data_IF_567226616522
#
_entry.id   IF_567226616522
#
_cell.length_a   1.000
_cell.length_b   1.000
_cell.length_c   1.000
_cell.angle_alpha   90.00
_cell.angle_beta   90.00
_cell.angle_gamma   90.00
#
_symmetry.space_group_name_H-M   'P 1'
#
loop_
_entity.id
_entity.type
_entity.pdbx_description
1 polymer ?
#
# COMPACT_ATOMS: atom_id res chain seq x y z
N UNK A 1 -30.53 -19.51 12.04
CA UNK A 1 -29.31 -20.42 11.93
C UNK A 1 -28.35 -19.48 10.91
N UNK A 2 -27.79 -18.70 10.88
CA UNK A 2 -26.73 -17.98 9.73
C UNK A 2 -26.45 -18.83 8.75
N UNK A 3 -26.40 -18.75 7.62
CA UNK A 3 -25.64 -19.69 6.64
C UNK A 3 -24.16 -19.36 6.59
N UNK A 4 -23.55 -20.68 6.64
CA UNK A 4 -21.88 -20.91 6.87
C UNK A 4 -21.64 -21.68 5.36
N UNK A 5 -20.12 -21.21 4.81
CA UNK A 5 -19.83 -21.65 3.91
C UNK A 5 -19.70 -22.80 3.24
N UNK A 6 -20.21 -24.09 4.23
CA UNK A 6 -20.78 -25.24 3.57
C UNK A 6 -22.63 -25.20 3.49
N UNK A 7 -23.17 -24.17 3.93
CA UNK A 7 -24.58 -24.63 3.83
C UNK A 7 -24.96 -24.94 2.24
N UNK A 8 -26.01 -25.62 2.18
CA UNK A 8 -26.26 -26.47 0.73
C UNK A 8 -27.72 -26.11 1.53
N UNK A 9 -28.51 -26.24 -0.25
CA UNK A 9 -29.88 -26.24 -0.30
C UNK A 9 -30.67 -27.49 -0.47
N UNK A 10 -31.56 -27.95 -0.56
CA UNK A 10 -32.80 -28.95 0.01
C UNK A 10 -32.25 -29.69 -1.19
N UNK A 11 -31.11 -29.61 -2.37
CA UNK A 11 -31.06 -30.00 -3.23
C UNK A 11 -29.36 -30.96 -3.05
N UNK A 12 -28.88 -30.32 -1.90
CA UNK A 12 -27.29 -30.66 -1.77
C UNK A 12 -26.15 -29.60 -2.48
N UNK A 13 -27.00 -28.58 -3.06
CA UNK A 13 -25.99 -27.47 -4.06
C UNK A 13 -25.80 -26.36 -2.84
N UNK A 14 -24.28 -26.08 -2.54
CA UNK A 14 -23.62 -25.25 -2.52
C UNK A 14 -24.56 -23.63 -2.22
N UNK A 15 -24.47 -23.36 -1.75
CA UNK A 15 -25.78 -21.63 -1.59
C UNK A 15 -24.83 -20.86 -2.36
N UNK A 16 -23.57 -20.72 -1.97
CA UNK A 16 -22.14 -20.05 -2.27
C UNK A 16 -22.28 -20.19 -4.13
N UNK A 17 -22.72 -21.30 -4.61
CA UNK A 17 -22.51 -21.30 -6.23
C UNK A 17 -24.10 -21.03 -6.73
N UNK A 18 -25.09 -20.46 -5.45
CA UNK A 18 -26.22 -19.66 -6.50
C UNK A 18 -25.95 -18.24 -6.02
N UNK A 19 -24.94 -17.74 -5.25
CA UNK A 19 -24.61 -16.36 -5.64
C UNK A 19 -23.95 -15.78 -6.52
N UNK A 20 -25.10 -15.32 -7.53
CA UNK A 20 -24.53 -15.13 -8.96
C UNK A 20 -24.60 -13.78 -9.18
N UNK A 21 -23.83 -12.95 -10.10
CA UNK A 21 -23.86 -11.87 -10.37
C UNK A 21 -25.63 -11.35 -10.48
N UNK A 22 -25.85 -11.76 -11.17
CA UNK A 22 -27.18 -11.60 -11.65
C UNK A 22 -28.32 -12.19 -10.37
N UNK A 23 -27.86 -13.13 -9.48
CA UNK A 23 -28.58 -13.23 -7.88
C UNK A 23 -28.54 -11.69 -7.39
N UNK A 24 -27.23 -11.26 -7.08
CA UNK A 24 -27.13 -10.36 -6.24
C UNK A 24 -27.78 -8.72 -7.19
N UNK A 25 -27.44 -8.32 -8.10
CA UNK A 25 -28.17 -7.64 -8.89
C UNK A 25 -30.16 -7.77 -8.73
N UNK A 26 -30.74 -8.68 -9.13
CA UNK A 26 -31.91 -8.95 -8.69
C UNK A 26 -32.42 -8.81 -6.99
N UNK A 27 -31.50 -9.34 -5.86
CA UNK A 27 -31.48 -8.91 -4.56
C UNK A 27 -31.56 -7.09 -4.69
N UNK A 28 -30.59 -6.66 -5.26
CA UNK A 28 -30.57 -5.14 -5.00
C UNK A 28 -31.51 -4.75 -5.53
N UNK A 29 -31.85 -4.79 -6.78
CA UNK A 29 -33.17 -4.00 -7.60
C UNK A 29 -34.60 -4.63 -6.15
N UNK A 30 -34.61 -5.70 -5.95
CA UNK A 30 -36.04 -6.14 -4.70
C UNK A 30 -35.92 -5.23 -3.91
N UNK A 31 -34.62 -4.92 -3.38
CA UNK A 31 -34.43 -4.22 -1.79
C UNK A 31 -34.00 -2.61 -1.95
N UNK A 32 -34.17 -2.56 -3.45
CA UNK A 32 -33.71 -0.69 -3.31
C UNK A 32 -32.32 -0.35 -2.98
N UNK A 33 -31.66 -1.10 -3.18
CA UNK A 33 -29.95 -1.29 -2.60
C UNK A 33 -29.05 -0.53 -3.85
N UNK A 34 -28.88 0.33 -3.57
CA UNK A 34 -27.99 1.21 -5.03
C UNK A 34 -26.69 1.17 -4.67
N UNK A 35 -26.13 0.90 -5.30
CA UNK A 35 -24.14 1.53 -5.25
C UNK A 35 -24.20 3.13 -5.50
N UNK A 36 -23.74 3.50 -4.79
CA UNK A 36 -24.01 5.17 -4.26
C UNK A 36 -22.10 5.14 -4.34
N UNK A 37 -21.16 5.63 -5.02
CA UNK A 37 -20.21 6.67 -4.74
C UNK A 37 -20.29 7.13 -3.14
N UNK A 38 -18.90 7.14 -2.23
CA UNK A 38 -18.99 7.50 -0.85
C UNK A 38 -19.08 9.12 -1.30
N UNK A 39 -20.41 10.44 -0.87
CA UNK A 39 -19.96 11.50 -0.85
C UNK A 39 -19.16 12.18 -0.02
N UNK A 40 -18.29 13.07 -0.56
CA UNK A 40 -17.97 13.52 0.72
C UNK A 40 -16.54 14.83 -0.44
N UNK A 41 -15.44 15.41 0.87
CA UNK A 41 -14.57 16.37 0.42
C UNK A 41 -13.59 15.12 -0.30
N UNK A 42 -13.39 14.61 -0.13
CA UNK A 42 -12.04 13.80 -0.89
C UNK A 42 -13.04 13.05 -2.36
N UNK A 43 -13.70 13.23 -2.76
CA UNK A 43 -14.40 13.18 -4.52
C UNK A 43 -14.04 14.30 -5.50
N UNK A 44 -12.64 13.39 -5.83
CA UNK A 44 -11.94 13.89 -7.06
C UNK A 44 -13.42 14.52 -8.21
N UNK A 45 -13.07 15.71 -8.93
CA UNK A 45 -13.88 16.31 -9.97
C UNK A 45 -13.71 15.23 -11.19
N UNK A 46 -15.06 15.31 -11.42
CA UNK A 46 -15.71 14.34 -13.01
C UNK A 46 -13.95 15.14 -13.99
N UNK A 47 -13.84 16.03 -14.39
CA UNK A 47 -12.90 16.40 -14.92
C UNK A 47 -11.56 15.58 -14.67
N UNK A 48 -11.31 15.94 -13.23
CA UNK A 48 -9.87 15.47 -12.60
C UNK A 48 -9.92 13.90 -12.46
N UNK A 49 -10.76 13.23 -12.40
CA UNK A 49 -11.11 11.73 -12.60
C UNK A 49 -10.89 11.35 -13.82
N UNK A 50 -11.23 11.86 -15.16
CA UNK A 50 -11.04 11.97 -16.44
C UNK A 50 -9.24 12.05 -17.01
N UNK A 51 -9.12 12.90 -16.26
CA UNK A 51 -7.65 13.55 -16.53
C UNK A 51 -6.98 12.15 -15.80
N UNK A 52 -7.04 11.56 -14.48
CA UNK A 52 -6.01 10.64 -13.88
C UNK A 52 -6.06 9.18 -15.13
N UNK A 53 -7.37 9.21 -15.75
CA UNK A 53 -7.70 7.83 -16.25
C UNK A 53 -6.90 8.08 -17.74
N UNK A 54 -6.89 9.08 -18.35
CA UNK A 54 -6.03 9.61 -19.52
C UNK A 54 -4.20 9.19 -18.99
N UNK A 55 -4.30 9.83 -18.12
CA UNK A 55 -2.77 9.77 -18.05
C UNK A 55 -2.51 8.16 -18.02
N UNK A 56 -3.40 7.49 -16.72
CA UNK A 56 -3.24 6.18 -16.72
C UNK A 56 -3.04 5.11 -18.39
N UNK A 57 -4.22 6.00 -18.93
CA UNK A 57 -4.48 5.24 -20.43
C UNK A 57 -2.52 5.49 -20.83
N UNK A 58 -2.08 6.43 -21.00
CA UNK A 58 -0.64 6.98 -21.62
C UNK A 58 0.20 6.12 -20.93
N UNK A 59 0.19 5.76 -19.78
CA UNK A 59 1.25 5.18 -18.83
C UNK A 59 1.11 3.53 -19.38
N UNK A 60 -0.09 2.97 -19.63
CA UNK A 60 -0.04 1.70 -19.52
C UNK A 60 0.07 1.82 -21.25
N UNK A 61 0.27 2.51 -22.16
CA UNK A 61 0.29 2.34 -23.93
C UNK A 61 2.33 2.35 -23.46
N UNK A 62 2.69 3.72 -22.76
CA UNK A 62 4.22 3.43 -22.82
C UNK A 62 4.99 2.12 -21.81
N UNK A 63 4.26 1.07 -21.44
CA UNK A 63 4.51 0.00 -20.60
C UNK A 63 4.55 -0.56 -21.87
N UNK A 64 3.68 -0.76 -22.43
CA UNK A 64 3.19 -2.23 -23.72
C UNK A 64 4.13 -1.83 -24.95
N UNK A 65 4.36 -0.20 -25.53
CA UNK A 65 5.59 0.16 -26.14
C UNK A 65 7.03 -0.62 -25.49
N UNK A 66 6.99 -0.29 -24.54
CA UNK A 66 8.60 -0.72 -24.07
C UNK A 66 8.78 -2.04 -23.96
N UNK A 67 7.88 -2.89 -23.61
CA UNK A 67 7.80 -4.15 -24.05
C UNK A 67 7.96 -4.86 -24.93
N UNK A 68 6.90 -4.46 -26.04
CA UNK A 68 7.37 -4.47 -27.27
C UNK A 68 8.59 -4.06 -28.22
N UNK A 69 9.25 -2.64 -27.74
CA UNK A 69 10.26 -2.38 -28.00
C UNK A 69 11.97 -3.57 -27.53
N UNK A 70 11.66 -3.69 -26.19
CA UNK A 70 12.88 -4.32 -25.71
C UNK A 70 13.63 -3.21 -24.65
N UNK A 71 12.64 -2.00 -24.21
CA UNK A 71 13.28 -1.27 -23.87
C UNK A 71 13.24 -1.62 -21.85
N UNK A 72 12.02 -2.28 -21.76
CA UNK A 72 11.84 -2.43 -20.29
C UNK A 72 11.69 -4.35 -20.43
N UNK A 73 12.52 -5.27 -19.19
CA UNK A 73 12.95 -6.13 -19.27
C UNK A 73 11.92 -6.47 -18.10
N UNK A 74 11.03 -7.24 -18.12
CA UNK A 74 9.93 -7.48 -16.57
C UNK A 74 10.86 -7.99 -15.54
N UNK A 75 12.08 -8.76 -15.70
CA UNK A 75 12.93 -8.96 -14.43
C UNK A 75 13.85 -8.10 -13.83
N UNK A 76 13.87 -6.73 -14.71
CA UNK A 76 14.59 -5.61 -13.99
C UNK A 76 13.42 -4.48 -13.28
N UNK A 77 12.09 -4.85 -13.43
CA UNK A 77 11.37 -3.97 -12.75
C UNK A 77 11.20 -4.30 -11.56
N UNK A 78 10.47 -3.20 -10.80
CA UNK A 78 10.14 -3.31 -9.59
C UNK A 78 8.92 -2.37 -8.97
N UNK A 79 8.28 -2.64 -8.16
CA UNK A 79 7.41 -1.72 -7.43
C UNK A 79 7.84 -1.38 -5.88
N UNK A 80 7.32 -0.29 -5.29
CA UNK A 80 7.46 -0.25 -3.88
C UNK A 80 6.68 1.09 -3.71
N UNK A 81 6.26 0.36 -2.74
CA UNK A 81 4.88 1.15 -1.50
C UNK A 81 5.12 1.43 -0.25
N UNK A 82 4.20 2.46 0.39
CA UNK A 82 4.29 2.37 1.71
C UNK A 82 2.95 1.93 2.14
N UNK A 83 2.56 0.69 3.32
CA UNK A 83 1.18 0.81 3.98
C UNK A 83 1.34 1.12 5.27
N UNK A 84 0.37 1.86 6.15
CA UNK A 84 0.26 2.14 7.42
C UNK A 84 -0.50 1.34 8.27
N UNK A 85 0.02 1.02 9.23
CA UNK A 85 -0.97 0.16 10.57
C UNK A 85 -0.39 0.74 11.61
N UNK A 86 -1.79 0.47 12.61
CA UNK A 86 -2.16 1.04 14.02
C UNK A 86 -1.97 -0.16 14.76
N UNK A 87 -1.21 -0.04 15.94
CA UNK A 87 -1.47 -1.64 16.87
C UNK A 87 -2.58 -1.88 17.10
N UNK A 88 -3.40 -1.44 17.37
CA UNK A 88 -4.67 -1.97 17.36
C UNK A 88 -5.38 -1.88 16.37
N UNK A 89 -4.64 -2.87 15.14
CA UNK A 89 -5.12 -3.31 13.76
C UNK A 89 -6.54 -4.53 13.64
N UNK A 90 -7.22 -4.06 14.18
CA UNK A 90 -8.47 -4.34 14.52
C UNK A 90 -9.48 -4.67 12.86
N UNK A 91 -10.09 -5.84 12.17
CA UNK A 91 -11.13 -6.31 11.08
C UNK A 91 -12.09 -5.31 11.37
N UNK A 92 -12.77 -4.68 12.56
CA UNK A 92 -13.63 -3.83 12.54
C UNK A 92 -15.15 -4.56 13.07
N UNK A 93 -14.83 -6.10 13.51
CA UNK A 93 -15.64 -6.93 14.21
C UNK A 93 -15.45 -7.44 15.33
N UNK A 94 -16.44 -7.56 15.94
CA UNK A 94 -15.84 -8.43 17.35
C UNK A 94 -17.76 -9.24 17.80
N UNK A 95 -17.48 -10.13 18.28
CA UNK A 95 -18.63 -10.53 18.91
C UNK A 95 -19.34 -10.63 20.46
N UNK A 96 -19.81 -9.95 20.33
CA UNK A 96 -20.73 -9.82 21.63
C UNK A 96 -22.17 -10.85 22.32
N UNK A 97 -22.82 -10.43 23.36
CA UNK A 97 -23.95 -11.34 23.49
C UNK A 97 -25.18 -10.34 23.07
N UNK A 98 -25.90 -11.25 22.85
CA UNK A 98 -27.15 -10.72 21.97
C UNK A 98 -28.14 -9.84 22.86
N UNK A 99 -28.16 -8.06 22.43
CA UNK A 99 -28.74 -7.10 23.26
C UNK A 99 -27.75 -6.51 24.27
N UNK A 100 -26.65 -6.51 23.65
CA UNK A 100 -25.41 -5.49 24.43
C UNK A 100 -25.53 -4.91 23.42
N UNK A 101 -25.66 -3.82 24.36
CA UNK A 101 -25.55 -1.98 23.70
C UNK A 101 -24.34 -1.65 23.41
N UNK A 102 -23.22 -2.00 23.72
CA UNK A 102 -21.79 -1.85 23.93
C UNK A 102 -20.94 -2.99 24.30
N UNK A 103 -20.15 -3.63 22.81
CA UNK A 103 -19.35 -4.62 22.73
C UNK A 103 -17.94 -4.10 23.08
N UNK A 104 -17.57 -4.46 24.71
CA UNK A 104 -15.54 -4.13 24.78
C UNK A 104 -14.96 -5.04 23.53
N UNK A 105 -14.05 -4.20 22.83
CA UNK A 105 -12.86 -5.11 22.46
C UNK A 105 -11.45 -4.80 23.06
N UNK A 106 -11.10 -5.39 23.23
CA UNK A 106 -9.59 -5.76 23.50
C UNK A 106 -8.35 -4.98 22.81
N UNK A 107 -8.29 -3.69 23.45
CA UNK A 107 -7.44 -2.72 23.25
C UNK A 107 -5.95 -2.96 23.76
N UNK A 108 -5.52 -2.28 22.61
CA UNK A 108 -3.84 -2.86 23.04
C UNK A 108 -2.91 -1.39 23.63
N UNK A 109 -2.33 -1.18 25.12
CA UNK A 109 -1.60 -0.11 25.37
C UNK A 109 -0.76 0.25 23.96
N UNK A 110 -0.40 1.69 23.80
CA UNK A 110 0.10 2.32 22.68
C UNK A 110 -1.02 1.87 21.46
N UNK A 111 -2.18 1.34 21.49
CA UNK A 111 -3.00 1.08 20.06
C UNK A 111 -3.25 1.59 19.14
N UNK A 112 -3.35 3.07 18.96
CA UNK A 112 -3.05 4.22 18.67
C UNK A 112 -1.89 4.75 17.54
N UNK A 113 -0.49 4.19 18.19
CA UNK A 113 0.99 4.11 17.61
C UNK A 113 0.78 3.42 16.01
N UNK A 114 1.27 4.72 15.06
CA UNK A 114 1.36 4.26 13.68
C UNK A 114 2.98 3.90 13.48
N UNK A 115 2.39 2.51 12.89
CA UNK A 115 3.99 1.94 12.15
C UNK A 115 3.86 1.87 10.88
N UNK A 116 4.73 2.20 9.79
CA UNK A 116 4.83 2.12 8.56
C UNK A 116 5.44 0.88 7.86
N UNK A 117 4.76 -0.12 6.80
CA UNK A 117 5.61 -1.28 6.47
C UNK A 117 6.03 -0.87 4.51
N UNK A 118 7.16 -0.78 4.28
CA UNK A 118 7.50 -0.78 3.07
C UNK A 118 7.94 -1.77 2.86
N UNK A 119 7.02 -1.89 1.41
CA UNK A 119 6.65 -3.23 0.71
C UNK A 119 7.26 -3.38 -0.61
N UNK A 120 8.13 -4.13 -1.53
CA UNK A 120 8.90 -4.24 -2.18
C UNK A 120 8.36 -5.25 -2.93
N UNK A 121 7.64 -5.64 -4.17
CA UNK A 121 7.64 -6.19 -5.41
C UNK A 121 9.10 -6.21 -6.20
N UNK A 122 9.14 -7.51 -6.89
CA UNK A 122 9.98 -8.02 -7.97
C UNK A 122 8.99 -8.26 -9.26
N UNK A 123 9.64 -8.03 -9.97
CA UNK A 123 9.21 -8.53 -11.49
C UNK A 123 9.26 -9.58 -12.24
N UNK A 124 8.59 -10.24 -13.00
CA UNK A 124 9.46 -11.61 -14.24
C UNK A 124 8.81 -12.67 -13.58
N UNK A 125 8.96 -13.70 -14.16
CA UNK A 125 8.28 -15.12 -13.55
C UNK A 125 8.75 -15.67 -12.36
N UNK A 126 9.91 -15.29 -12.10
CA UNK A 126 10.17 -15.20 -10.74
C UNK A 126 9.93 -14.32 -9.29
N UNK A 127 9.25 -12.94 -9.62
CA UNK A 127 8.57 -12.38 -9.05
C UNK A 127 8.09 -12.68 -7.34
N UNK A 128 8.53 -12.09 -6.32
CA UNK A 128 8.45 -12.09 -5.33
C UNK A 128 8.19 -10.58 -4.22
N UNK A 129 7.62 -10.44 -3.25
CA UNK A 129 8.04 -9.91 -2.23
C UNK A 129 9.05 -9.45 -0.89
N UNK A 130 9.73 -9.04 -1.81
CA UNK A 130 10.94 -8.60 -0.95
C UNK A 130 10.95 -8.42 0.69
N UNK A 131 11.62 -8.59 1.72
CA UNK A 131 11.76 -8.46 2.82
C UNK A 131 11.61 -7.23 2.94
N UNK A 132 10.22 -6.67 3.89
CA UNK A 132 9.93 -5.37 3.82
C UNK A 132 11.23 -4.63 5.44
N UNK A 133 11.12 -3.32 4.75
CA UNK A 133 11.34 -2.25 5.91
C UNK A 133 10.29 -1.60 6.93
N UNK A 134 9.93 -2.00 7.73
CA UNK A 134 9.48 -1.14 9.14
C UNK A 134 9.92 0.11 9.29
N UNK A 135 8.92 1.41 9.61
CA UNK A 135 9.30 2.40 10.13
C UNK A 135 8.30 2.84 11.29
N UNK A 136 9.02 2.56 12.57
CA UNK A 136 8.54 2.76 13.73
C UNK A 136 8.78 4.44 14.15
N UNK A 137 7.57 4.65 15.26
CA UNK A 137 7.38 5.72 15.51
C UNK A 137 8.44 6.04 16.55
N UNK A 138 9.35 7.30 16.69
CA UNK A 138 10.42 7.22 17.56
C UNK A 138 10.19 8.88 17.17
N UNK A 139 10.45 9.80 18.34
CA UNK A 139 10.10 11.02 18.20
C UNK A 139 11.39 11.57 18.09
N UNK A 140 12.73 11.16 18.96
CA UNK A 140 13.77 11.70 18.13
C UNK A 140 14.23 10.96 16.81
N UNK A 141 13.60 10.05 15.85
CA UNK A 141 13.96 9.42 15.02
C UNK A 141 15.58 9.21 14.98
N UNK A 142 15.71 8.21 16.12
CA UNK A 142 17.19 7.51 16.62
C UNK A 142 17.14 6.59 15.86
N UNK A 143 17.87 5.95 15.62
CA UNK A 143 18.27 4.46 14.92
C UNK A 143 20.00 3.98 15.54
N UNK A 144 19.69 2.60 15.92
CA UNK A 144 18.42 2.01 16.65
C UNK A 144 18.27 2.46 17.85
N UNK A 145 16.60 1.55 18.11
CA UNK A 145 15.83 2.36 19.59
C UNK A 145 16.35 1.07 20.21
N UNK A 146 16.56 1.98 21.62
CA UNK A 146 17.12 1.53 22.54
C UNK A 146 16.22 0.03 22.80
N UNK A 147 17.09 -1.18 23.04
CA UNK A 147 16.14 -2.45 23.03
C UNK A 147 15.92 -2.87 22.31
N UNK A 148 15.53 -2.23 21.12
CA UNK A 148 14.90 -3.03 19.88
C UNK A 148 16.15 -3.62 19.17
N UNK A 149 16.57 -4.37 18.89
CA UNK A 149 17.52 -5.06 18.59
C UNK A 149 17.12 -5.47 16.53
N UNK A 150 18.27 -4.75 15.83
CA UNK A 150 17.59 -5.09 14.19
C UNK A 150 18.29 -6.35 13.55
N UNK A 151 18.01 -7.25 14.38
CA UNK A 151 18.54 -8.55 13.97
C UNK A 151 17.42 -9.70 13.76
N UNK A 152 16.23 -9.23 13.44
CA UNK A 152 15.12 -10.32 12.77
C UNK A 152 15.05 -10.74 11.54
N UNK A 153 15.43 -11.79 11.28
CA UNK A 153 15.86 -12.26 9.67
C UNK A 153 14.25 -12.16 9.01
N UNK A 154 14.60 -11.53 7.80
CA UNK A 154 13.31 -11.32 6.82
C UNK A 154 12.37 -10.25 6.69
N UNK A 155 13.06 -9.25 7.79
CA UNK A 155 12.90 -7.74 8.10
C UNK A 155 13.92 -6.58 8.54
N UNK A 156 13.81 -5.50 8.13
CA UNK A 156 14.70 -4.37 8.93
C UNK A 156 13.84 -3.09 9.52
N UNK A 157 14.46 -2.58 10.30
CA UNK A 157 13.76 -1.07 10.45
C UNK A 157 14.73 0.55 10.46
N UNK A 158 14.04 1.28 10.11
CA UNK A 158 14.57 2.63 10.32
C UNK A 158 13.25 3.31 11.33
N UNK A 159 13.07 4.41 11.93
CA UNK A 159 12.37 5.45 12.93
C UNK A 159 12.19 6.95 12.13
N UNK A 160 11.04 6.96 12.24
CA UNK A 160 10.82 8.49 12.24
C UNK A 160 9.61 9.26 13.45
N UNK A 161 9.71 10.36 13.41
CA UNK A 161 8.96 11.02 14.66
C UNK A 161 7.39 10.53 14.49
N UNK A 162 6.88 10.07 13.35
CA UNK A 162 5.69 9.92 13.22
C UNK A 162 5.43 8.52 12.79
N UNK A 163 6.61 7.77 12.21
CA UNK A 163 6.58 6.50 12.04
C UNK A 163 6.50 6.57 10.09
N UNK A 164 6.52 7.76 9.65
CA UNK A 164 5.82 7.42 8.44
C UNK A 164 7.55 7.74 7.33
N UNK A 165 7.54 7.49 5.84
CA UNK A 165 7.85 8.08 5.41
C UNK A 165 8.79 9.05 5.06
N UNK A 166 9.69 9.70 5.61
CA UNK A 166 10.03 11.25 4.92
C UNK A 166 11.49 10.70 4.29
N UNK A 167 11.91 11.99 3.48
CA UNK A 167 12.79 11.97 2.19
C UNK A 167 14.16 11.73 3.39
N UNK A 168 14.78 11.66 4.55
CA UNK A 168 15.20 11.14 5.04
C UNK A 168 15.66 9.28 5.25
N UNK A 169 14.20 8.70 5.53
CA UNK A 169 14.02 7.36 5.62
C UNK A 169 14.01 7.36 4.36
N UNK A 170 13.40 7.51 3.39
CA UNK A 170 13.64 7.13 1.58
C UNK A 170 15.24 7.23 1.37
N UNK A 171 16.10 8.10 1.72
CA UNK A 171 17.74 7.63 1.37
C UNK A 171 17.92 7.00 2.49
N UNK A 172 17.46 6.41 3.53
CA UNK A 172 18.02 5.40 4.47
C UNK A 172 17.48 4.21 4.10
N UNK A 173 16.35 3.80 3.47
CA UNK A 173 15.60 2.70 2.59
C UNK A 173 16.47 2.05 1.46
N UNK A 174 16.98 3.06 0.63
CA UNK A 174 17.93 3.08 -0.57
C UNK A 174 18.79 2.76 -0.29
N UNK A 175 19.65 2.77 0.44
CA UNK A 175 20.77 2.21 1.40
C UNK A 175 21.05 0.98 2.52
N UNK A 176 19.86 0.56 2.81
CA UNK A 176 19.56 -1.08 3.63
C UNK A 176 19.69 -1.91 2.34
N UNK A 177 21.16 -2.62 2.89
CA UNK A 177 21.15 -3.82 1.80
C UNK A 177 19.71 -5.08 2.21
N UNK A 178 19.27 -4.90 3.38
CA UNK A 178 18.48 -6.34 3.65
C UNK A 178 16.81 -5.55 2.76
N UNK A 179 16.77 -4.98 2.30
CA UNK A 179 15.42 -4.29 2.02
C UNK A 179 15.71 -3.92 0.48
N UNK A 180 16.59 -3.13 0.15
CA UNK A 180 17.49 -2.93 -1.10
C UNK A 180 18.77 -3.54 -1.56
N UNK A 181 19.00 -3.66 -2.77
CA UNK A 181 19.93 -4.12 -2.99
C UNK A 181 19.98 -3.87 -5.15
N UNK A 182 21.35 -4.14 -5.13
CA UNK A 182 21.43 -4.35 -6.88
C UNK A 182 21.07 -5.42 -7.14
N UNK A 183 20.53 -5.61 -8.65
CA UNK A 183 20.58 -6.75 -9.32
C UNK A 183 21.89 -7.90 -9.24
N UNK A 184 21.54 -9.04 -8.90
CA UNK A 184 22.59 -10.09 -8.98
C UNK A 184 23.27 -10.11 -10.36
N UNK A 185 22.58 -9.76 -11.29
CA UNK A 185 23.28 -10.01 -12.58
C UNK A 185 24.01 -8.77 -13.14
N UNK A 186 23.89 -7.82 -12.50
CA UNK A 186 24.48 -6.33 -12.49
C UNK A 186 23.62 -5.16 -13.80
N UNK A 187 22.10 -6.53 -13.79
CA UNK A 187 21.27 -4.88 -14.61
C UNK A 187 20.48 -3.75 -13.90
N UNK A 188 20.52 -2.64 -15.09
CA UNK A 188 19.77 -1.77 -14.15
C UNK A 188 18.33 -2.14 -13.97
N UNK A 189 18.17 -1.94 -12.85
CA UNK A 189 16.67 -1.79 -12.72
C UNK A 189 15.67 -0.17 -12.65
N UNK A 190 14.94 -0.99 -12.72
CA UNK A 190 13.54 -0.19 -13.29
C UNK A 190 12.49 0.07 -11.34
N UNK A 191 12.69 0.83 -10.70
CA UNK A 191 11.80 1.14 -9.69
C UNK A 191 10.53 1.95 -9.80
N UNK A 192 9.50 1.61 -9.82
CA UNK A 192 8.16 1.86 -9.57
C UNK A 192 7.59 2.69 -8.25
N UNK A 193 7.13 3.87 -8.03
CA UNK A 193 6.75 4.78 -6.95
C UNK A 193 5.55 5.31 -7.34
N UNK A 194 4.87 5.80 -5.95
CA UNK A 194 3.98 6.79 -6.24
C UNK A 194 4.71 8.06 -6.13
N UNK A 195 3.67 9.33 -6.50
CA UNK A 195 4.80 10.74 -6.48
C UNK A 195 4.27 11.06 -4.61
N UNK A 196 4.47 10.26 -3.99
CA UNK A 196 4.71 10.66 -2.95
C UNK A 196 5.38 11.78 -2.67
N UNK A 197 5.28 12.92 -1.52
CA UNK A 197 6.40 13.77 -1.09
C UNK A 197 7.54 13.57 -0.36
N UNK A 198 7.42 12.24 0.43
CA UNK A 198 8.67 11.52 1.57
C UNK A 198 9.72 10.89 0.26
N UNK A 199 9.05 11.04 -0.98
CA UNK A 199 10.39 10.07 -1.95
C UNK A 199 10.52 11.34 -2.70
N UNK A 200 12.28 11.05 -2.62
CA UNK A 200 13.30 12.09 -3.26
C UNK A 200 13.54 11.78 -4.59
N UNK A 201 13.65 12.44 -5.37
CA UNK A 201 13.96 12.48 -6.96
C UNK A 201 15.03 12.00 -7.30
N UNK A 202 15.01 11.75 -8.30
CA UNK A 202 16.24 11.14 -9.33
C UNK A 202 18.00 11.92 -8.62
N UNK A 203 17.80 13.29 -9.13
CA UNK A 203 19.15 14.17 -8.96
C UNK A 203 19.13 14.13 -7.19
N UNK A 204 18.13 13.89 -6.25
CA UNK A 204 18.83 14.25 -4.91
C UNK A 204 19.12 12.19 -4.24
N UNK A 205 18.82 10.99 -5.42
CA UNK A 205 19.31 10.18 -4.73
C UNK A 205 20.19 9.60 -5.24
N UNK A 206 20.81 10.44 -6.11
CA UNK A 206 22.15 9.84 -7.21
C UNK A 206 22.76 8.70 -7.01
N UNK A 207 23.28 9.31 -6.06
CA UNK A 207 24.66 8.86 -5.56
C UNK A 207 24.47 7.07 -4.68
N UNK A 208 23.00 6.92 -4.21
CA UNK A 208 22.28 5.79 -4.15
C UNK A 208 21.90 4.85 -5.08
N UNK A 209 21.16 6.00 -6.27
CA UNK A 209 20.86 4.93 -7.32
C UNK A 209 22.03 4.46 -8.04
N UNK A 210 22.99 5.26 -8.39
CA UNK A 210 23.93 4.55 -9.14
C UNK A 210 24.66 3.54 -8.06
N UNK A 211 24.92 3.48 -6.92
CA UNK A 211 25.18 2.22 -6.68
C UNK A 211 24.20 0.46 -6.45
N UNK A 212 22.94 0.93 -6.61
CA UNK A 212 21.97 0.45 -6.73
C UNK A 212 21.91 -0.46 -8.54
N UNK A 213 22.46 0.40 -9.43
CA UNK A 213 22.09 0.41 -10.96
C UNK A 213 20.88 0.59 -10.99
N UNK A 214 19.53 1.32 -10.52
CA UNK A 214 18.77 1.83 -10.31
C UNK A 214 18.21 2.96 -10.99
N UNK A 215 17.01 3.14 -12.05
CA UNK A 215 16.34 4.29 -11.78
C UNK A 215 14.78 3.87 -11.61
N UNK A 216 14.12 5.50 -10.72
CA UNK A 216 12.77 5.91 -10.33
C UNK A 216 11.81 5.82 -11.96
N UNK A 217 11.00 5.37 -11.75
CA UNK A 217 9.92 5.42 -12.73
C UNK A 217 8.77 6.14 -11.84
N UNK A 218 8.03 7.56 -12.13
CA UNK A 218 6.64 7.91 -11.10
C UNK A 218 5.60 7.11 -11.73
N UNK A 219 4.41 6.38 -10.80
CA UNK A 219 2.94 6.02 -11.55
C UNK A 219 2.48 7.63 -12.13
N UNK A 220 1.57 7.42 -12.71
CA UNK A 220 0.38 8.56 -13.19
C UNK A 220 -0.07 8.91 -11.46
N UNK A 221 -0.14 10.34 -11.11
CA UNK A 221 -0.78 11.32 -10.11
C UNK A 221 -2.09 10.52 -9.65
N UNK A 222 -2.58 10.46 -8.49
CA UNK A 222 -3.64 9.93 -7.75
C UNK A 222 -4.06 8.18 -8.42
N UNK A 223 -3.30 7.85 -8.41
CA UNK A 223 -3.50 6.36 -9.73
C UNK A 223 -2.98 5.16 -8.77
N UNK A 224 -2.81 5.14 -7.86
CA UNK A 224 -1.24 4.36 -7.00
C UNK A 224 -3.07 3.01 -6.77
N UNK A 225 -4.28 3.12 -6.41
CA UNK A 225 -5.43 2.23 -6.49
C UNK A 225 -5.61 1.56 -7.63
N UNK A 226 -5.15 2.40 -8.68
CA UNK A 226 -5.56 1.87 -9.94
C UNK A 226 -4.43 0.94 -10.68
N UNK A 227 -2.98 1.36 -10.65
CA UNK A 227 -1.92 0.79 -11.67
C UNK A 227 -1.18 0.62 -10.88
N UNK A 228 -0.52 0.66 -8.85
CA UNK A 228 0.23 -0.03 -8.24
C UNK A 228 0.38 -1.27 -7.66
N UNK A 229 1.24 -2.40 -8.17
CA UNK A 229 0.72 -3.55 -7.76
C UNK A 229 0.87 -3.82 -5.96
N UNK A 230 1.39 -2.95 -5.33
CA UNK A 230 1.93 -2.95 -4.23
C UNK A 230 0.15 -2.98 -3.35
N UNK A 231 -0.23 -1.60 -3.78
CA UNK A 231 -1.62 -1.06 -3.32
C UNK A 231 -2.77 -1.74 -3.89
N UNK A 232 -2.74 -2.20 -4.83
CA UNK A 232 -3.83 -2.59 -5.50
C UNK A 232 -4.50 -4.15 -5.04
N UNK A 233 -2.53 -5.17 -4.77
CA UNK A 233 -3.64 -6.67 -4.52
C UNK A 233 -2.40 -6.76 -3.65
N UNK A 234 -1.20 -6.91 -3.57
CA UNK A 234 -0.16 -7.78 -2.51
C UNK A 234 -0.39 -7.09 -0.71
N UNK A 235 -0.55 -5.94 -1.12
CA UNK A 235 -0.54 -5.01 0.53
C UNK A 235 -2.11 -5.23 1.39
N UNK A 236 -2.80 -5.67 0.70
CA UNK A 236 -4.21 -6.42 1.01
C UNK A 236 -3.69 -7.87 1.71
N UNK A 237 -3.50 -8.47 0.43
CA UNK A 237 -3.15 -9.87 1.39
C UNK A 237 -2.02 -9.90 2.53
N UNK A 238 -1.17 -8.95 2.87
CA UNK A 238 -0.22 -8.91 3.89
C UNK A 238 -1.39 -8.67 5.16
N UNK A 239 -1.95 -7.28 4.75
CA UNK A 239 -2.80 -6.90 5.81
C UNK A 239 -4.07 -8.21 6.04
N UNK A 240 -4.68 -9.02 5.30
CA UNK A 240 -4.97 -10.27 5.99
C UNK A 240 -4.22 -11.03 6.73
N UNK A 241 -2.94 -11.33 5.99
CA UNK A 241 -1.90 -12.24 7.29
C UNK A 241 -2.14 -11.68 8.51
N UNK A 242 -1.23 -10.78 9.14
CA UNK A 242 -1.39 -9.42 9.67
C UNK A 242 -2.27 -9.45 10.72
N UNK A 243 -3.66 -9.08 10.08
CA UNK A 243 -4.99 -9.21 11.15
C UNK A 243 -5.22 -10.46 11.86
N UNK A 244 -4.92 -11.88 11.18
CA UNK A 244 -5.16 -12.99 11.66
C UNK A 244 -4.06 -13.06 12.77
N UNK A 245 -3.00 -13.14 12.25
CA UNK A 245 -1.57 -13.26 13.33
C UNK A 245 -1.95 -12.55 14.52
N UNK A 246 -1.67 -11.40 14.19
CA UNK A 246 -2.01 -10.21 15.32
C UNK A 246 -3.32 -10.78 16.07
N UNK A 247 -4.70 -11.18 15.87
CA UNK A 247 -5.65 -11.83 16.67
C UNK A 247 -5.63 -13.16 17.31
N UNK A 248 -4.28 -13.90 16.58
CA UNK A 248 -4.10 -14.91 17.52
C UNK A 248 -3.10 -14.36 18.77
N UNK A 249 -2.22 -13.64 18.64
CA UNK A 249 -1.35 -13.01 19.50
C UNK A 249 -2.19 -12.25 20.70
N UNK A 250 -3.35 -11.31 20.23
CA UNK A 250 -4.17 -10.99 21.05
C UNK A 250 -5.05 -11.98 21.74
N UNK A 251 -5.36 -13.23 21.68
CA UNK A 251 -5.88 -14.41 22.04
C UNK A 251 -4.92 -14.72 23.21
N UNK A 252 -3.28 -15.19 22.94
CA UNK A 252 -2.21 -15.99 23.12
C UNK A 252 -2.03 -14.48 24.57
N UNK A 253 -2.18 -13.09 24.59
CA UNK A 253 -2.09 -12.10 25.78
C UNK A 253 -3.40 -12.28 26.62
N UNK A 254 -4.47 -12.61 26.26
CA UNK A 254 -6.05 -12.68 27.09
C UNK A 254 -5.88 -14.29 27.76
N UNK A 255 -5.49 -15.05 27.18
CA UNK A 255 -5.05 -16.69 27.52
C UNK A 255 -4.25 -16.52 28.84
N UNK A 256 -2.90 -15.80 28.73
CA UNK A 256 -1.99 -15.81 29.60
C UNK A 256 -2.42 -14.68 30.67
N UNK A 257 -2.92 -14.06 30.59
CA UNK A 257 -3.60 -13.24 31.64
C UNK A 257 -2.30 -11.42 31.68
N UNK A 258 -2.25 -11.07 30.33
CA UNK A 258 -1.23 -10.77 29.79
C UNK A 258 -1.66 -8.97 29.76
N UNK A 259 -2.32 -8.56 30.99
CA UNK A 259 -2.54 -7.19 30.79
C UNK A 259 -2.13 -6.39 31.60
N UNK A 260 -2.26 -5.07 30.77
CA UNK A 260 -1.74 -3.57 31.04
C UNK A 260 -1.42 -3.53 33.12
N UNK A 261 -0.41 -3.47 33.99
CA UNK A 261 -0.55 -3.08 35.19
C UNK A 261 -0.22 -1.82 35.94
N UNK A 262 -0.98 -0.89 34.68
CA UNK A 262 -0.89 0.37 35.11
C UNK A 262 -2.16 0.88 35.65
N UNK A 263 -2.87 1.51 36.72
CA UNK A 263 -4.34 1.91 37.34
C UNK A 263 -3.84 3.30 36.83
N UNK A 264 -5.28 3.71 36.62
CA UNK A 264 -5.46 4.94 36.47
C UNK A 264 -5.76 5.75 37.56
N UNK A 265 -6.06 7.45 36.55
CA UNK A 265 -5.81 8.10 38.57
C UNK A 265 -7.24 8.09 38.96
N UNK A 266 -8.50 7.15 38.71
CA UNK A 266 -9.07 7.20 39.55
C UNK A 266 -9.33 5.77 40.67
N UNK A 267 -8.07 5.02 40.23
CA UNK A 267 -7.75 3.75 40.75
C UNK A 267 -8.45 2.61 39.92
N UNK A 268 -8.87 2.42 38.71
CA UNK A 268 -9.48 1.43 38.29
C UNK A 268 -8.16 1.18 36.85
N UNK A 269 -8.74 -0.30 36.90
CA UNK A 269 -7.47 -0.89 35.77
C UNK A 269 -7.88 -0.21 34.62
N UNK A 270 -6.62 -0.35 32.92
CA UNK A 270 -6.92 0.19 32.23
C UNK A 270 -7.90 -0.89 31.33
N UNK A 271 -7.65 -2.09 32.09
CA UNK A 271 -8.07 -3.47 30.88
C UNK A 271 -7.18 -3.74 29.58
N UNK A 272 -6.32 -3.26 29.21
CA UNK A 272 -5.75 -2.90 28.09
C UNK A 272 -4.99 -4.67 28.06
N UNK A 273 -4.54 -4.84 26.82
CA UNK A 273 -3.54 -5.76 26.66
C UNK A 273 -2.09 -5.35 26.72
N UNK A 274 -1.24 -5.75 26.91
CA UNK A 274 0.32 -5.31 27.11
C UNK A 274 0.93 -5.20 25.80
N UNK A 275 1.59 -3.95 25.31
CA UNK A 275 2.06 -4.51 24.35
C UNK A 275 3.11 -5.34 23.68
N UNK A 276 3.47 -6.27 23.10
CA UNK A 276 4.44 -7.17 22.85
C UNK A 276 5.43 -6.64 22.37
N UNK A 277 5.61 -5.42 22.43
CA UNK A 277 6.66 -4.17 21.36
C UNK A 277 7.39 -4.51 20.08
N UNK A 278 7.95 -3.58 19.18
CA UNK A 278 8.21 -3.52 18.51
C UNK A 278 8.98 -4.73 17.89
N UNK A 279 10.04 -5.48 18.48
CA UNK A 279 10.48 -6.75 18.17
C UNK A 279 9.38 -7.51 17.47
N UNK A 280 8.01 -7.80 18.19
CA UNK A 280 7.15 -8.60 17.29
C UNK A 280 6.51 -8.35 16.29
N UNK A 281 6.43 -6.81 16.37
CA UNK A 281 5.99 -6.07 14.76
C UNK A 281 7.01 -6.86 13.74
N UNK A 282 8.15 -6.30 13.59
CA UNK A 282 9.49 -6.88 12.83
C UNK A 282 8.98 -8.52 12.71
N UNK A 283 8.78 -8.97 13.70
CA UNK A 283 9.03 -10.71 13.03
C UNK A 283 7.48 -10.87 12.93
N UNK A 284 6.13 -10.24 13.02
CA UNK A 284 4.86 -10.36 12.41
C UNK A 284 4.88 -9.52 10.64
N UNK A 285 5.93 -9.06 10.40
CA UNK A 285 5.90 -8.14 9.39
C UNK A 285 6.77 -9.70 8.27
N UNK A 286 7.86 -9.74 8.74
CA UNK A 286 8.43 -10.77 8.02
C UNK A 286 7.72 -11.95 7.67
N UNK A 287 6.78 -12.70 8.69
CA UNK A 287 6.16 -13.76 8.78
C UNK A 287 5.05 -13.38 7.79
N UNK A 288 4.39 -12.81 7.78
CA UNK A 288 3.61 -12.05 7.00
C UNK A 288 3.80 -12.11 5.56
N UNK A 289 5.07 -11.40 5.00
CA UNK A 289 5.54 -11.27 3.68
C UNK A 289 5.80 -12.82 2.89
N UNK A 290 6.40 -13.61 4.03
CA UNK A 290 6.66 -15.24 3.51
C UNK A 290 5.66 -16.12 3.36
N UNK A 291 4.31 -15.68 4.29
CA UNK A 291 3.51 -16.32 3.95
C UNK A 291 2.72 -15.92 2.48
N UNK A 292 2.24 -14.53 2.24
CA UNK A 292 2.03 -13.82 1.39
C UNK A 292 2.78 -14.76 -0.28
N UNK A 293 4.35 -14.37 0.09
CA UNK A 293 4.81 -15.06 -0.69
C UNK A 293 4.89 -16.42 -1.22
N UNK A 294 4.28 -17.57 0.14
CA UNK A 294 3.56 -19.09 -0.56
C UNK A 294 2.51 -18.46 -1.01
N UNK A 295 1.58 -17.59 -1.33
CA UNK A 295 0.37 -17.83 -2.07
C UNK A 295 0.26 -18.03 -3.54
N UNK A 296 -0.40 -19.00 -4.06
CA UNK A 296 -0.84 -19.36 -5.64
C UNK A 296 -2.11 -19.02 -5.98
N UNK A 297 -2.46 -18.36 -7.11
CA UNK A 297 -3.47 -18.42 -7.57
C UNK A 297 -4.19 -19.76 -8.26
N UNK A 298 -5.65 -19.89 -8.70
CA UNK A 298 -5.52 -21.23 -9.12
C UNK A 298 -5.21 -21.22 -10.72
N UNK A 299 -4.17 -20.81 -11.45
CA UNK A 299 -3.12 -20.93 -12.54
C UNK A 299 -1.90 -21.45 -11.73
N UNK A 300 -1.56 -21.16 -10.27
CA UNK A 300 -0.39 -21.83 -10.15
C UNK A 300 0.87 -20.23 -10.21
N UNK A 301 0.32 -18.73 -9.87
CA UNK A 301 1.08 -17.63 -10.50
C UNK A 301 0.83 -17.34 -8.79
N UNK A 302 1.96 -16.79 -8.33
CA UNK A 302 2.31 -16.53 -7.21
C UNK A 302 1.88 -15.01 -7.30
N UNK A 303 1.56 -14.17 -5.99
CA UNK A 303 0.68 -13.23 -6.12
C UNK A 303 1.30 -11.94 -5.86
N UNK A 304 2.62 -11.90 -6.05
CA UNK A 304 3.28 -11.00 -6.56
C UNK A 304 3.38 -11.07 -8.10
N UNK A 305 4.28 -11.84 -8.50
CA UNK A 305 3.52 -11.57 -10.02
C UNK A 305 2.41 -11.86 -10.61
N UNK A 306 0.99 -12.26 -10.14
CA UNK A 306 -0.61 -11.48 -10.33
C UNK A 306 -0.38 -10.03 -10.39
N UNK A 307 0.22 -9.69 -8.86
CA UNK A 307 0.12 -8.01 -9.14
C UNK A 307 0.97 -7.36 -10.13
N UNK A 308 2.05 -7.53 -10.58
CA UNK A 308 2.57 -6.88 -11.57
C UNK A 308 2.44 -7.24 -13.35
N UNK A 309 1.62 -8.18 -13.17
CA UNK A 309 1.03 -8.71 -14.22
C UNK A 309 -0.30 -7.90 -14.83
N UNK A 310 -1.78 -7.94 -13.32
CA UNK A 310 -2.57 -6.98 -13.84
C UNK A 310 -2.51 -5.70 -14.00
N UNK A 311 -1.12 -4.75 -13.20
CA UNK A 311 -0.74 -4.08 -13.39
C UNK A 311 0.21 -3.34 -14.27
N UNK A 312 0.38 -4.26 -15.40
CA UNK A 312 0.82 -3.91 -16.85
C UNK A 312 2.55 -3.75 -16.53
N UNK A 313 2.96 -4.35 -15.15
CA UNK A 313 4.58 -3.96 -15.28
C UNK A 313 5.55 -5.17 -15.04
N UNK A 314 4.54 -6.19 -16.04
CA UNK A 314 4.82 -7.58 -16.20
C UNK A 314 4.52 -8.06 -17.75
N UNK A 315 4.88 -9.17 -18.31
CA UNK A 315 4.56 -9.67 -19.56
C UNK A 315 3.11 -10.72 -18.89
N UNK A 316 2.35 -11.22 -19.83
CA UNK A 316 1.94 -12.79 -19.52
C UNK A 316 1.94 -14.16 -19.41
N UNK A 317 1.60 -14.82 -19.07
CA UNK A 317 1.61 -15.86 -18.70
C UNK A 317 2.48 -16.53 -20.01
N UNK A 318 1.82 -15.76 -21.41
CA UNK A 318 2.68 -16.12 -23.03
C UNK A 318 3.55 -15.19 -22.80
N UNK A 319 4.18 -14.56 -22.27
CA UNK A 319 5.57 -14.01 -22.56
C UNK A 319 4.89 -12.56 -23.13
N UNK A 320 3.62 -12.04 -23.57
CA UNK A 320 3.35 -11.11 -24.08
C UNK A 320 3.07 -9.72 -23.46
N UNK A 321 3.17 -8.43 -23.68
CA UNK A 321 2.20 -8.10 -23.03
C UNK A 321 0.74 -7.49 -23.50
N UNK A 322 -0.62 -8.21 -23.24
CA UNK A 322 -1.93 -7.12 -23.78
C UNK A 322 -2.73 -6.56 -23.11
N UNK A 323 -3.57 -6.27 -23.69
CA UNK A 323 -4.51 -5.24 -22.71
C UNK A 323 -5.56 -6.34 -21.72
N UNK A 324 -6.00 -7.59 -22.46
CA UNK A 324 -6.28 -8.63 -21.63
C UNK A 324 -6.15 -8.93 -20.03
N UNK A 325 -4.34 -9.03 -20.35
CA UNK A 325 -3.74 -9.01 -18.85
C UNK A 325 -3.87 -8.53 -17.97
N UNK A 326 -4.75 -7.37 -18.14
CA UNK A 326 -5.04 -6.11 -16.95
C UNK A 326 -5.88 -6.16 -16.13
N UNK A 327 -6.17 -5.75 -15.16
CA UNK A 327 -7.32 -5.80 -14.36
C UNK A 327 -8.62 -5.26 -15.00
N UNK A 328 -10.08 -5.58 -14.73
CA UNK A 328 -10.95 -5.08 -15.53
C UNK A 328 -11.03 -3.52 -15.53
N UNK A 329 -10.71 -2.78 -14.42
CA UNK A 329 -11.03 -1.84 -14.45
C UNK A 329 -9.81 -0.58 -15.74
N UNK A 330 -8.32 -1.29 -15.30
CA UNK A 330 -7.83 -0.82 -16.10
C UNK A 330 -8.18 -1.19 -18.15
N UNK A 331 -8.05 -1.82 -17.77
CA UNK A 331 -9.37 -2.51 -19.40
C UNK A 331 -10.05 -1.35 -20.13
N UNK A 332 -11.13 -1.01 -19.32
CA UNK A 332 -12.11 -0.31 -19.16
C UNK A 332 -11.56 1.62 -19.62
N UNK A 333 -10.63 1.38 -18.32
CA UNK A 333 -9.53 2.74 -19.05
C UNK A 333 -8.85 3.16 -20.37
N UNK A 334 -8.38 2.07 -20.99
CA UNK A 334 -7.93 1.92 -22.00
C UNK A 334 -8.87 1.83 -22.99
N UNK A 335 -9.71 1.21 -23.11
CA UNK A 335 -10.85 1.25 -23.97
C UNK A 335 -11.59 2.86 -23.79
N UNK A 336 -11.90 3.54 -23.40
CA UNK A 336 -12.46 4.92 -22.81
C UNK A 336 -11.41 5.92 -23.74
N UNK A 337 -9.76 5.46 -23.20
CA UNK A 337 -9.15 6.91 -23.79
C UNK A 337 -8.06 5.56 -24.77
N UNK A 338 -8.48 5.52 -25.91
CA UNK A 338 -7.62 4.68 -27.18
C UNK A 338 -6.49 5.43 -27.58
N UNK A 339 -7.04 7.11 -27.99
CA UNK A 339 -5.78 7.75 -28.67
C UNK A 339 -4.56 8.29 -27.12
N UNK A 340 -4.69 8.32 -26.39
CA UNK A 340 -4.14 8.31 -24.87
C UNK A 340 -3.18 7.24 -24.63
N UNK A 341 -3.78 6.12 -24.95
CA UNK A 341 -3.01 4.96 -25.06
C UNK A 341 -2.32 4.60 -26.29
N UNK A 342 -2.54 4.78 -26.83
CA UNK A 342 -1.42 4.91 -28.36
C UNK A 342 -0.53 6.25 -28.54
N UNK A 343 -0.15 7.03 -27.98
CA UNK A 343 0.11 7.99 -27.57
C UNK A 343 0.12 9.16 -28.59
N UNK A 344 -0.99 9.48 -29.21
CA UNK A 344 -1.54 10.43 -29.78
C UNK A 344 -2.27 11.50 -29.57
N UNK A 345 -2.25 11.30 -28.13
CA UNK A 345 -3.57 13.23 -27.76
C UNK A 345 -2.77 14.04 -28.01
N UNK A 346 -3.53 15.06 -28.56
CA UNK A 346 -2.95 16.56 -29.06
C UNK A 346 -2.92 17.32 -27.58
N UNK A 347 -2.36 17.23 -27.19
CA UNK A 347 -1.58 18.54 -25.79
C UNK A 347 -0.18 18.23 -25.38
N UNK A 348 0.60 18.38 -25.51
CA UNK A 348 2.01 18.64 -25.14
C UNK A 348 2.49 19.74 -25.05
N UNK A 349 1.75 20.77 -24.32
CA UNK A 349 2.72 22.33 -24.11
C UNK A 349 3.36 22.22 -23.37
N UNK A 350 4.70 22.22 -23.92
CA UNK A 350 6.18 21.93 -22.87
C UNK A 350 5.75 23.17 -21.97
N UNK A 351 5.53 22.72 -20.18
CA UNK A 351 6.10 23.56 -19.56
C UNK A 351 7.70 23.44 -19.17
N UNK A 352 8.51 24.32 -19.70
CA UNK A 352 9.25 24.37 -19.70
C UNK A 352 9.96 25.26 -18.08
N UNK A 353 9.90 24.57 -16.97
CA UNK A 353 10.72 25.33 -16.02
C UNK A 353 11.14 26.65 -15.88
N UNK A 354 10.60 27.53 -15.25
CA UNK A 354 11.19 28.83 -15.71
C UNK A 354 12.66 28.80 -14.73
N UNK A 355 13.89 29.37 -15.60
CA UNK A 355 15.19 29.38 -15.06
C UNK A 355 15.46 30.84 -13.67
N UNK A 356 16.40 30.48 -12.85
CA UNK A 356 16.64 31.43 -11.76
C UNK A 356 16.21 33.25 -12.57
N UNK A 357 15.95 34.09 -12.20
CA UNK A 357 16.15 35.30 -12.37
C UNK A 357 16.32 35.91 -10.70
N UNK A 358 17.18 36.63 -10.64
CA UNK A 358 17.21 37.18 -9.43
C UNK A 358 17.03 38.45 -9.76
N UNK A 359 16.18 39.37 -8.46
CA UNK A 359 16.05 40.72 -8.57
C UNK A 359 15.84 40.51 -6.52
N UNK A 360 16.91 41.60 -6.50
CA UNK A 360 17.43 42.93 -5.39
C UNK A 360 16.42 43.65 -4.70
N UNK A 361 15.96 43.18 -3.35
CA UNK A 361 15.70 44.05 -2.54
C UNK A 361 14.98 45.82 -2.38
N UNK A 362 13.70 45.90 -2.12
CA UNK A 362 13.60 46.88 -1.36
C UNK A 362 12.59 46.95 -0.11
N UNK A 363 12.97 46.82 1.35
CA UNK A 363 11.95 47.43 2.78
C UNK A 363 11.03 48.48 2.08
N UNK A 364 9.81 48.90 2.78
CA UNK A 364 9.01 48.38 3.99
C UNK A 364 7.73 48.63 4.03
N UNK A 365 6.78 48.48 4.65
CA UNK A 365 6.11 48.77 5.88
C UNK A 365 5.64 47.46 6.79
N UNK A 366 5.03 47.73 8.05
CA UNK A 366 4.45 47.07 8.89
C UNK A 366 2.46 47.55 8.80
N UNK A 367 1.47 46.49 8.84
CA UNK A 367 0.31 46.69 9.43
C UNK A 367 0.44 45.02 10.17
N UNK A 368 -0.36 45.25 11.42
CA UNK A 368 -1.00 43.60 11.69
C UNK A 368 -2.18 43.66 11.39
N UNK A 369 -2.76 42.49 11.34
CA UNK A 369 -3.63 41.40 11.34
C UNK A 369 -3.41 40.29 11.89
N UNK A 370 -3.72 39.72 13.17
CA UNK A 370 -4.28 38.89 13.46
C UNK A 370 -5.16 37.93 13.33
N UNK A 371 -5.25 36.58 12.52
CA UNK A 371 -6.33 36.10 12.89
C UNK A 371 -5.88 34.47 12.95
N UNK A 372 -6.65 33.71 13.77
CA UNK A 372 -6.15 32.33 14.11
C UNK A 372 -6.42 31.69 12.98
N UNK A 373 -5.43 30.87 12.69
CA UNK A 373 -5.33 29.40 11.93
C UNK A 373 -5.69 28.38 13.10
N UNK A 374 -7.09 28.07 12.98
CA UNK A 374 -7.77 26.82 13.66
C UNK A 374 -7.43 25.55 12.71
N UNK A 375 -6.95 24.43 13.42
CA UNK A 375 -6.41 23.15 13.24
C UNK A 375 -7.87 22.35 12.46
N UNK A 376 -7.50 21.82 11.38
CA UNK A 376 -8.46 20.72 11.60
C UNK A 376 -7.80 19.51 10.71
N UNK A 377 -7.77 18.67 11.23
CA UNK A 377 -7.54 17.21 11.40
C UNK A 377 -8.70 16.83 10.41
N UNK A 378 -8.40 16.17 9.36
CA UNK A 378 -8.70 14.68 8.64
C UNK A 378 -7.67 13.99 7.85
#
# INVERSE_FOLDING_TARGET
>A
MPFGATSVDKQGVPLMAKITARWIQVFMEKHQIVLRAHTGKRQVSDEKQAQIEQEVACHLGELKRGFEAGTLDENTMENIDETHFVIDFDNGKTLGFSGEKKIKYADVVSGGEGMTMVVRISGGPSGYIHPPMMIFTNQQGSYPIRGVADNVEGACYRTGPKGWMDRRVFRQYLTERRAMAADPRGRKKVIFLDNCSGHLDEDECRNELHQLKAQLRYLPANATDLCQPADSFVIAKIKDVWARRWNEKKIELVENSSWQNKQRKDGSWSGKLRNPGKRFFLELAAAAVKEVNQKRDSNGINYARKAMIRCGLSLGIDGSWSTEQLFPHLQEIVKKYPLHFAGKSENRDLKESPSSGEISGRTLDQSDDNEVVDEAIV
#
